data_IF_069611732219
#
_entry.id   IF_069611732219
#
_cell.length_a   1.000
_cell.length_b   1.000
_cell.length_c   1.000
_cell.angle_alpha   90.00
_cell.angle_beta   90.00
_cell.angle_gamma   90.00
#
_symmetry.space_group_name_H-M   'P 1'
#
loop_
_entity.id
_entity.type
_entity.pdbx_description
1 polymer ?
#
# COMPACT_ATOMS: atom_id res chain seq x y z
N UNK A 1 -1.01 29.23 2.48
CA UNK A 1 -1.80 28.79 1.25
C UNK A 1 -2.88 28.37 1.84
N UNK A 2 -4.13 28.17 1.13
CA UNK A 2 -5.21 27.58 1.03
C UNK A 2 -5.78 26.18 0.65
N UNK A 3 -5.52 25.29 1.64
CA UNK A 3 -5.52 24.21 1.67
C UNK A 3 -7.04 23.97 1.48
N UNK A 4 -6.48 22.93 0.47
CA UNK A 4 -8.18 22.16 -0.08
C UNK A 4 -8.27 20.84 -0.07
N UNK A 5 -9.54 19.83 -0.25
CA UNK A 5 -9.27 18.61 -0.36
C UNK A 5 -9.81 18.30 -1.78
N UNK A 6 -9.00 17.38 -2.23
CA UNK A 6 -8.94 16.56 -2.94
C UNK A 6 -8.76 14.99 -3.27
N UNK A 7 -9.22 14.13 -4.14
CA UNK A 7 -9.01 12.54 -5.01
C UNK A 7 -8.17 12.76 -5.82
N UNK A 8 -6.93 12.18 -5.51
CA UNK A 8 -6.06 11.41 -6.63
C UNK A 8 -6.31 10.24 -7.05
N UNK A 9 -6.62 10.14 -8.17
CA UNK A 9 -6.36 8.64 -8.85
C UNK A 9 -5.33 8.15 -9.70
N UNK A 10 -4.61 7.44 -9.23
CA UNK A 10 -3.22 6.72 -9.96
C UNK A 10 -3.83 5.41 -11.18
N UNK A 11 -3.48 5.88 -12.00
CA UNK A 11 -3.99 4.43 -13.28
C UNK A 11 -2.46 3.44 -13.47
N UNK A 12 -3.39 2.57 -13.46
CA UNK A 12 -1.85 1.47 -13.28
C UNK A 12 -1.75 0.71 -14.51
N UNK A 13 -0.28 0.39 -15.63
CA UNK A 13 -0.25 -0.41 -16.62
C UNK A 13 0.21 -1.93 -15.93
N UNK A 14 0.54 -1.87 -14.61
CA UNK A 14 1.32 -3.43 -14.33
C UNK A 14 0.72 -3.37 -12.79
N UNK A 15 0.78 -4.76 -11.95
CA UNK A 15 0.07 -5.28 -10.72
C UNK A 15 0.81 -4.41 -9.55
N UNK A 16 0.33 -4.04 -8.72
CA UNK A 16 1.27 -3.55 -7.66
C UNK A 16 1.99 -4.50 -6.90
N UNK A 17 2.65 -4.46 -6.26
CA UNK A 17 3.81 -5.45 -5.01
C UNK A 17 3.23 -4.85 -3.94
N UNK A 18 3.00 -5.52 -2.85
CA UNK A 18 2.87 -5.13 -1.85
C UNK A 18 3.25 -5.86 -0.73
N UNK A 19 4.48 -5.22 0.37
CA UNK A 19 4.77 -5.53 1.31
C UNK A 19 4.46 -6.98 2.31
N UNK A 20 4.90 -7.62 2.22
CA UNK A 20 4.38 -8.95 2.77
C UNK A 20 5.24 -8.92 4.17
N UNK A 21 5.52 -8.80 5.33
CA UNK A 21 6.83 -9.25 6.43
C UNK A 21 6.07 -10.26 7.43
N UNK A 22 6.34 -11.56 7.27
CA UNK A 22 5.41 -12.43 8.46
C UNK A 22 4.52 -12.59 8.70
N UNK A 23 3.44 -12.28 7.61
CA UNK A 23 1.74 -12.34 7.42
C UNK A 23 0.81 -10.88 7.60
N UNK A 24 1.84 -10.01 8.04
CA UNK A 24 1.03 -8.70 7.73
C UNK A 24 1.56 -7.70 6.58
N UNK A 25 0.89 -7.53 6.14
CA UNK A 25 0.68 -6.91 4.77
C UNK A 25 0.18 -5.44 5.30
N UNK A 26 0.35 -4.34 4.21
CA UNK A 26 0.60 -2.69 4.43
C UNK A 26 -0.33 -1.75 3.25
N UNK A 27 -1.03 -1.44 2.94
CA UNK A 27 -1.79 -0.08 2.32
C UNK A 27 -0.21 0.65 2.18
N UNK A 28 -0.13 1.45 0.80
CA UNK A 28 0.71 2.17 0.37
C UNK A 28 0.20 3.61 0.93
N UNK A 29 0.25 4.47 2.15
CA UNK A 29 0.28 5.58 2.43
C UNK A 29 0.27 6.58 1.55
N UNK A 30 -0.19 7.78 1.43
CA UNK A 30 -0.04 8.90 0.43
C UNK A 30 1.17 10.02 0.51
N UNK A 31 1.08 10.23 1.81
CA UNK A 31 1.97 11.09 2.69
C UNK A 31 3.37 10.16 2.31
N UNK A 32 3.70 8.97 2.73
CA UNK A 32 5.05 7.86 2.06
C UNK A 32 5.14 7.88 0.95
N UNK A 33 4.74 7.84 0.06
CA UNK A 33 4.66 7.94 -1.28
C UNK A 33 5.25 9.20 -1.76
N UNK A 34 4.51 10.80 -1.30
CA UNK A 34 5.47 11.70 -1.66
C UNK A 34 6.45 11.85 -0.88
N UNK A 35 6.80 11.33 0.52
CA UNK A 35 8.03 11.71 1.19
C UNK A 35 9.28 10.94 0.00
N UNK A 36 9.12 9.75 -0.02
CA UNK A 36 9.71 8.58 -1.30
C UNK A 36 10.12 9.83 -2.15
N UNK A 37 9.21 10.62 -3.27
CA UNK A 37 9.13 11.00 -4.41
C UNK A 37 10.54 12.22 -3.75
N UNK A 38 10.09 13.13 -2.49
CA UNK A 38 10.64 14.36 -2.82
C UNK A 38 11.83 14.23 -2.23
N UNK A 39 12.25 12.76 -1.34
CA UNK A 39 13.83 12.25 -0.70
C UNK A 39 14.50 11.90 -2.20
N UNK A 40 13.76 11.56 -3.16
CA UNK A 40 14.71 10.94 -4.37
C UNK A 40 15.16 12.19 -4.79
N UNK A 41 14.03 13.36 -5.02
CA UNK A 41 14.62 14.36 -5.33
C UNK A 41 15.85 15.25 -4.45
N UNK A 42 15.88 15.16 -3.87
CA UNK A 42 16.63 15.54 -2.31
C UNK A 42 18.33 14.85 -3.01
N UNK A 43 18.22 14.19 -3.39
CA UNK A 43 19.25 12.83 -3.39
C UNK A 43 19.54 12.41 -2.03
N UNK A 44 18.86 12.12 -1.35
CA UNK A 44 18.97 11.66 0.05
C UNK A 44 18.92 9.79 -0.17
N UNK A 45 20.17 9.27 -0.15
CA UNK A 45 20.16 7.84 -0.08
C UNK A 45 19.73 7.27 0.97
N UNK A 46 19.69 7.38 2.14
CA UNK A 46 19.40 7.10 3.47
C UNK A 46 17.80 7.25 3.93
N UNK A 47 16.71 6.73 2.88
CA UNK A 47 15.29 6.81 2.90
C UNK A 47 14.57 6.13 4.55
N UNK A 48 15.76 5.09 5.11
CA UNK A 48 15.38 4.29 6.25
C UNK A 48 15.65 5.54 7.34
N UNK A 49 15.97 6.51 7.50
CA UNK A 49 16.07 7.46 8.63
C UNK A 49 15.58 9.05 8.26
N UNK A 50 14.99 8.87 7.09
CA UNK A 50 14.48 10.34 6.76
C UNK A 50 12.96 10.44 7.34
N UNK A 51 12.51 11.02 8.55
CA UNK A 51 11.58 11.76 9.20
C UNK A 51 10.34 12.29 8.03
N UNK A 52 9.23 12.38 9.00
CA UNK A 52 8.27 13.22 8.21
C UNK A 52 9.03 15.00 8.56
N UNK A 53 9.70 15.12 9.71
CA UNK A 53 10.64 16.19 9.87
C UNK A 53 11.86 16.98 9.52
N UNK A 54 11.96 15.93 8.19
CA UNK A 54 13.44 16.08 6.82
C UNK A 54 12.72 16.59 5.85
N UNK A 55 11.15 15.92 5.80
CA UNK A 55 10.69 16.35 4.76
C UNK A 55 9.35 17.18 4.82
N UNK A 56 9.12 18.62 4.60
CA UNK A 56 7.69 19.27 4.40
C UNK A 56 7.62 18.55 3.46
N UNK A 57 5.96 18.13 3.50
CA UNK A 57 4.87 17.87 2.27
C UNK A 57 4.13 19.10 2.10
N UNK A 58 3.71 19.27 1.25
CA UNK A 58 2.65 20.08 0.24
C UNK A 58 1.11 19.69 1.64
N UNK A 59 0.78 18.69 2.00
CA UNK A 59 0.01 18.51 2.91
C UNK A 59 -0.61 19.06 3.93
N UNK A 60 -1.72 19.51 4.40
CA UNK A 60 -2.48 19.78 5.20
C UNK A 60 -1.70 18.53 6.84
N UNK A 61 -1.31 19.22 8.05
CA UNK A 61 -0.78 18.70 9.40
C UNK A 61 -2.13 18.31 10.11
N UNK A 62 -2.65 17.66 10.69
CA UNK A 62 -3.67 17.46 12.06
C UNK A 62 -2.84 16.90 13.19
N UNK A 63 -3.70 17.10 14.37
CA UNK A 63 -3.77 16.21 15.48
C UNK A 63 -3.41 17.24 16.34
N UNK A 64 -3.02 17.01 18.02
CA UNK A 64 -2.64 18.19 18.85
C UNK A 64 -1.11 17.60 19.66
N UNK A 65 -1.12 16.32 19.50
CA UNK A 65 0.57 15.50 19.93
C UNK A 65 1.29 15.35 19.22
N UNK A 66 0.49 14.11 18.43
CA UNK A 66 1.00 13.87 17.06
C UNK A 66 0.52 13.89 15.67
N UNK A 67 1.22 14.69 15.16
CA UNK A 67 0.86 15.41 14.41
C UNK A 67 1.29 14.57 13.00
N UNK A 68 0.13 14.53 12.59
CA UNK A 68 0.01 13.49 11.32
C UNK A 68 -0.62 14.55 10.02
N UNK A 69 -0.31 13.68 8.85
CA UNK A 69 -0.71 14.40 7.34
C UNK A 69 -2.00 14.02 7.45
N UNK A 70 -2.73 15.08 6.53
CA UNK A 70 -4.09 14.81 6.34
C UNK A 70 -4.30 14.20 4.90
N UNK A 71 -4.11 12.86 5.06
CA UNK A 71 -3.72 11.93 3.18
C UNK A 71 -4.21 10.47 3.43
N UNK A 72 -5.03 10.39 3.06
CA UNK A 72 -5.40 8.35 2.99
C UNK A 72 -4.23 7.96 2.72
N UNK A 73 -4.28 6.26 3.48
CA UNK A 73 -4.03 5.07 2.77
C UNK A 73 -4.39 5.14 1.44
N UNK A 74 -3.86 4.19 0.56
CA UNK A 74 -4.40 3.13 -0.85
C UNK A 74 -5.78 3.18 -0.28
N UNK A 75 -6.46 2.93 -1.84
CA UNK A 75 -8.02 3.00 -1.54
C UNK A 75 -8.16 2.02 -2.90
N UNK A 76 -9.07 0.69 -3.03
CA UNK A 76 -9.29 0.11 -4.21
C UNK A 76 -11.12 0.11 -4.26
N UNK A 77 -11.31 0.03 -5.38
CA UNK A 77 -12.44 0.03 -6.04
C UNK A 77 -12.51 -1.45 -6.76
N UNK A 78 -13.46 -2.55 -6.66
CA UNK A 78 -13.45 -3.41 -8.04
C UNK A 78 -14.05 -2.66 -9.54
N UNK A 79 -13.56 -3.72 -10.37
CA UNK A 79 -12.74 -4.94 -10.37
C UNK A 79 -11.32 -5.10 -9.86
N UNK A 80 -10.87 -5.94 -8.35
CA UNK A 80 -9.76 -5.84 -8.18
C UNK A 80 -8.81 -7.08 -7.55
N UNK A 81 -8.26 -7.98 -8.40
CA UNK A 81 -7.88 -9.10 -7.82
C UNK A 81 -6.77 -9.08 -7.40
N UNK A 82 -6.24 -10.27 -6.05
CA UNK A 82 -4.67 -10.81 -5.32
C UNK A 82 -4.54 -11.54 -6.00
N UNK A 83 -3.36 -12.10 -6.04
CA UNK A 83 -2.52 -13.38 -6.33
C UNK A 83 -1.17 -12.78 -5.81
N UNK A 84 -0.72 -14.28 -5.90
CA UNK A 84 0.91 -14.77 -5.38
C UNK A 84 1.45 -14.52 -6.81
N UNK A 85 2.87 -14.26 -6.95
CA UNK A 85 3.68 -14.34 -7.69
C UNK A 85 4.80 -15.10 -7.08
N UNK A 86 5.70 -16.52 -7.48
CA UNK A 86 6.92 -16.75 -6.83
C UNK A 86 7.89 -15.69 -7.11
N UNK A 87 8.57 -15.21 -6.05
CA UNK A 87 10.19 -14.29 -6.36
C UNK A 87 11.01 -15.09 -5.71
N UNK A 88 12.17 -15.07 -6.40
CA UNK A 88 13.93 -15.53 -6.28
C UNK A 88 14.56 -14.53 -5.77
N UNK A 89 14.53 -14.07 -4.79
CA UNK A 89 15.58 -13.11 -4.09
C UNK A 89 17.39 -13.38 -4.58
N UNK A 90 17.88 -12.71 -5.51
CA UNK A 90 19.55 -12.41 -5.22
C UNK A 90 20.08 -12.03 -3.98
N UNK A 91 20.94 -12.57 -3.75
CA UNK A 91 21.84 -12.43 -2.69
C UNK A 91 22.68 -11.13 -3.05
N UNK A 92 22.47 -9.86 -3.78
CA UNK A 92 23.70 -9.07 -4.77
C UNK A 92 24.08 -8.30 -3.46
N UNK A 93 24.00 -8.24 -2.00
CA UNK A 93 25.04 -8.24 -0.87
C UNK A 93 26.39 -8.90 -0.66
N UNK A 94 26.45 -9.91 -1.55
CA UNK A 94 27.19 -10.58 -1.29
C UNK A 94 28.25 -10.20 -2.60
N UNK A 95 27.91 -9.63 -3.42
CA UNK A 95 28.77 -8.55 -4.31
C UNK A 95 28.87 -7.36 -3.81
N UNK A 96 27.91 -6.61 -2.54
CA UNK A 96 28.59 -5.64 -2.09
C UNK A 96 29.27 -5.95 -0.93
N UNK A 97 29.13 -6.94 -0.74
CA UNK A 97 30.33 -7.71 0.73
C UNK A 97 31.85 -8.06 0.51
N UNK A 98 32.01 -8.21 -1.19
CA UNK A 98 33.02 -8.68 -1.70
C UNK A 98 34.00 -7.30 -2.11
N UNK A 99 33.21 -5.94 -2.29
CA UNK A 99 33.76 -4.99 -2.65
C UNK A 99 34.40 -4.61 -0.94
N UNK A 100 33.27 -4.55 -0.34
CA UNK A 100 33.73 -3.81 1.17
C UNK A 100 34.59 -4.99 1.90
N UNK A 101 35.01 -5.97 1.65
CA UNK A 101 36.23 -7.12 2.28
C UNK A 101 36.46 -7.93 1.49
N UNK A 102 37.40 -7.59 0.58
CA UNK A 102 37.82 -8.56 -0.27
C UNK A 102 38.66 -9.54 0.37
N UNK A 103 39.58 -9.35 1.08
CA UNK A 103 40.04 -10.54 1.80
C UNK A 103 39.64 -11.47 2.87
N UNK A 104 38.60 -11.16 3.07
CA UNK A 104 37.16 -12.08 3.38
C UNK A 104 36.32 -13.12 2.61
N UNK A 105 36.22 -12.99 1.13
CA UNK A 105 35.48 -13.75 0.47
C UNK A 105 36.51 -14.56 -0.62
N UNK A 106 37.43 -14.67 -0.26
CA UNK A 106 38.59 -15.41 -1.38
C UNK A 106 37.66 -17.21 -0.59
N UNK A 107 37.14 -17.12 0.20
CA UNK A 107 36.23 -18.61 0.25
C UNK A 107 35.77 -19.12 -0.73
N UNK A 108 35.06 -20.23 -1.48
CA UNK A 108 34.02 -20.50 -2.26
C UNK A 108 32.40 -20.15 -1.74
N UNK A 109 31.98 -19.08 -2.13
CA UNK A 109 30.47 -19.33 -1.56
C UNK A 109 30.17 -20.50 -2.17
N UNK A 110 29.61 -21.13 -1.15
CA UNK A 110 28.02 -21.88 -1.51
C UNK A 110 26.76 -21.59 -1.62
N UNK A 111 26.62 -21.25 -2.25
CA UNK A 111 25.24 -20.75 -2.57
C UNK A 111 23.60 -21.61 -2.13
N UNK A 112 23.88 -22.98 -2.21
CA UNK A 112 23.12 -23.55 -1.00
C UNK A 112 23.41 -23.93 0.43
N UNK A 113 24.16 -23.13 0.92
CA UNK A 113 23.78 -23.19 2.88
C UNK A 113 24.25 -22.01 2.97
N UNK A 114 23.81 -21.97 4.50
CA UNK A 114 24.07 -20.85 5.43
C UNK A 114 23.07 -19.65 4.95
N UNK A 115 23.84 -18.47 5.00
CA UNK A 115 23.39 -17.00 4.74
C UNK A 115 23.37 -16.38 3.29
N UNK A 116 24.13 -17.66 2.69
CA UNK A 116 23.98 -17.66 0.90
C UNK A 116 23.01 -18.72 0.13
N UNK A 117 21.87 -18.98 0.89
CA UNK A 117 20.99 -19.94 0.44
C UNK A 117 19.74 -18.65 -0.01
N UNK A 118 20.15 -19.06 -1.88
CA UNK A 118 18.64 -18.33 -2.42
C UNK A 118 17.47 -18.41 -1.39
N UNK A 119 16.48 -17.02 -1.41
CA UNK A 119 15.59 -17.02 -1.07
C UNK A 119 14.01 -17.18 -1.96
N UNK A 120 13.63 -18.24 -1.81
CA UNK A 120 12.47 -18.66 -2.55
C UNK A 120 11.22 -17.49 -1.92
N UNK A 121 10.50 -16.75 -2.42
CA UNK A 121 9.43 -16.39 -2.01
C UNK A 121 8.56 -15.97 -2.46
N UNK A 122 7.19 -15.67 -1.81
CA UNK A 122 6.24 -14.92 -2.93
C UNK A 122 5.86 -13.11 -3.13
N UNK A 123 5.61 -12.27 -4.15
CA UNK A 123 5.33 -11.16 -3.91
C UNK A 123 3.50 -11.24 -3.89
N UNK A 124 2.98 -10.73 -3.04
CA UNK A 124 1.58 -10.28 -3.13
C UNK A 124 0.83 -8.98 -3.90
N UNK A 125 0.66 -9.64 -5.07
CA UNK A 125 0.10 -8.53 -5.92
C UNK A 125 -1.45 -8.04 -5.59
N UNK A 126 -1.31 -7.04 -6.18
CA UNK A 126 -2.75 -6.63 -6.58
C UNK A 126 -3.02 -6.50 -7.68
N UNK A 127 -3.73 -6.80 -8.74
CA UNK A 127 -3.96 -6.42 -9.62
C UNK A 127 -5.39 -5.18 -9.97
N UNK A 128 -5.01 -3.94 -10.11
CA UNK A 128 -6.00 -3.09 -10.03
C UNK A 128 -6.35 -2.43 -11.24
N UNK A 129 -6.64 -1.65 -12.49
CA UNK A 129 -6.34 -0.54 -12.93
C UNK A 129 -6.48 0.66 -12.33
N UNK A 130 -6.66 1.05 -11.17
CA UNK A 130 -6.55 1.72 -10.46
C UNK A 130 -6.26 1.88 -9.22
N UNK A 131 -5.79 3.05 -8.42
CA UNK A 131 -6.09 3.32 -6.96
C UNK A 131 -6.05 4.46 -6.53
N UNK A 132 -6.79 5.07 -5.56
CA UNK A 132 -7.32 6.18 -4.86
C UNK A 132 -6.51 6.60 -3.52
N UNK A 133 -6.48 7.52 -3.46
CA UNK A 133 -5.99 8.48 -2.42
C UNK A 133 -6.46 9.74 -2.24
N UNK A 134 -7.00 10.49 -0.70
CA UNK A 134 -7.56 11.43 -0.70
C UNK A 134 -6.91 12.19 0.18
N UNK A 135 -6.26 13.64 0.27
CA UNK A 135 -5.49 14.15 0.78
C UNK A 135 -6.43 16.06 0.90
N UNK A 136 -5.60 16.70 1.92
CA UNK A 136 -5.84 17.91 2.02
C UNK A 136 -4.39 18.68 1.68
N UNK A 137 -4.30 19.72 1.45
CA UNK A 137 -3.29 20.22 0.51
C UNK A 137 -3.22 20.96 -0.26
N UNK A 138 -1.71 21.31 -1.10
CA UNK A 138 -1.50 22.16 -2.13
C UNK A 138 -2.03 21.43 -3.20
N UNK A 139 -2.76 21.40 -3.79
CA UNK A 139 -3.05 20.53 -5.16
C UNK A 139 -1.89 20.66 -6.33
N UNK A 140 -1.74 21.90 -6.28
CA UNK A 140 -0.31 21.99 -7.64
C UNK A 140 1.18 21.78 -7.34
N UNK A 141 1.69 21.84 -6.33
CA UNK A 141 2.72 21.24 -5.66
C UNK A 141 2.21 19.98 -5.96
N UNK A 142 1.34 18.94 -4.67
CA UNK A 142 1.08 17.53 -4.99
C UNK A 142 1.40 17.19 -6.33
N UNK A 143 0.42 17.81 -7.20
CA UNK A 143 0.63 17.64 -8.98
C UNK A 143 1.92 17.58 -9.44
N UNK A 144 2.36 18.51 -9.17
CA UNK A 144 3.91 18.58 -9.79
C UNK A 144 5.23 17.55 -9.00
N UNK A 145 4.75 16.83 -7.89
CA UNK A 145 5.48 16.19 -7.06
C UNK A 145 5.14 14.63 -7.62
N UNK A 146 3.88 14.33 -7.88
CA UNK A 146 3.19 13.05 -8.37
C UNK A 146 3.80 12.66 -9.86
N UNK A 147 3.51 14.14 -11.23
CA UNK A 147 3.98 13.89 -12.39
C UNK A 147 5.40 13.03 -12.48
N UNK A 148 6.09 13.16 -11.49
CA UNK A 148 7.43 12.76 -11.13
C UNK A 148 7.29 10.93 -11.15
N UNK A 149 6.22 10.40 -11.18
CA UNK A 149 5.68 8.86 -10.60
C UNK A 149 5.58 8.17 -11.98
N UNK A 150 4.98 9.28 -12.94
CA UNK A 150 4.30 8.91 -14.66
C UNK A 150 5.67 8.03 -15.07
N UNK A 151 5.16 6.49 -15.57
CA UNK A 151 6.27 5.88 -16.20
C UNK A 151 7.02 4.78 -15.37
N UNK A 152 6.74 5.08 -13.78
CA UNK A 152 7.53 4.64 -12.99
C UNK A 152 6.66 4.01 -11.85
N UNK A 153 7.01 3.00 -10.94
CA UNK A 153 6.80 1.96 -10.03
C UNK A 153 6.12 2.30 -8.50
N UNK A 154 4.84 2.10 -8.42
CA UNK A 154 4.35 2.13 -7.08
C UNK A 154 4.61 0.75 -6.03
N UNK A 155 5.16 0.75 -4.81
CA UNK A 155 4.86 -0.52 -3.93
C UNK A 155 6.53 -0.54 -3.74
N UNK A 156 6.57 -2.17 -3.69
CA UNK A 156 7.81 -2.85 -3.52
C UNK A 156 7.89 -3.50 -4.87
N UNK A 157 9.17 -2.94 -5.01
CA UNK A 157 10.09 -3.66 -6.39
C UNK A 157 9.23 -2.91 -7.41
N UNK A 158 9.28 -1.91 -7.77
CA UNK A 158 9.02 -0.57 -8.34
C UNK A 158 10.02 -0.60 -9.57
N UNK A 159 11.48 -0.83 -8.95
CA UNK A 159 12.82 -1.08 -10.17
C UNK A 159 12.51 -2.22 -10.77
N UNK A 160 11.58 -3.51 -10.13
CA UNK A 160 11.44 -4.29 -11.01
C UNK A 160 10.11 -4.74 -12.03
N UNK A 161 9.75 -2.89 -12.04
CA UNK A 161 8.87 -3.03 -13.22
C UNK A 161 7.41 -2.97 -12.21
N UNK A 162 6.31 -3.47 -11.17
CA UNK A 162 5.69 -3.63 -10.28
C UNK A 162 4.88 -2.32 -10.30
N UNK A 163 3.67 -2.26 -10.05
CA UNK A 163 3.19 -1.07 -9.84
C UNK A 163 3.23 0.22 -11.11
N UNK A 164 3.70 0.02 -12.29
CA UNK A 164 4.09 0.85 -12.78
C UNK A 164 2.45 1.87 -13.34
N UNK A 165 3.04 3.45 -13.55
CA UNK A 165 1.83 4.01 -13.37
C UNK A 165 1.97 4.79 -14.54
N UNK A 166 0.61 4.72 -15.30
CA UNK A 166 0.70 4.95 -16.66
C UNK A 166 -0.56 6.67 -16.35
N UNK A 167 -0.78 7.14 -15.35
CA UNK A 167 -1.53 8.21 -15.40
C UNK A 167 -2.00 8.45 -14.25
N UNK A 168 -2.02 9.88 -14.00
CA UNK A 168 -2.27 10.26 -12.46
C UNK A 168 -3.58 11.20 -12.23
N UNK A 169 -4.83 11.37 -11.94
CA UNK A 169 -5.98 12.74 -11.65
C UNK A 169 -5.54 13.61 -10.61
N UNK A 170 -5.77 14.31 -10.73
CA UNK A 170 -6.31 14.99 -9.05
C UNK A 170 -7.42 15.77 -9.36
N UNK A 171 -8.72 15.72 -8.87
CA UNK A 171 -9.77 16.42 -8.87
C UNK A 171 -9.96 16.76 -7.34
N UNK A 172 -11.11 18.42 -7.26
CA UNK A 172 -11.50 18.38 -5.69
C UNK A 172 -12.52 17.15 -5.32
N UNK A 173 -12.55 17.29 -4.20
CA UNK A 173 -12.83 16.27 -3.35
C UNK A 173 -13.94 16.92 -1.85
N UNK A 174 -14.66 16.02 -1.03
CA UNK A 174 -15.08 16.00 -0.01
C UNK A 174 -13.62 15.51 0.98
N UNK A 175 -13.83 16.03 2.49
CA UNK A 175 -12.28 15.49 2.97
C UNK A 175 -12.48 14.04 3.27
N UNK A 176 -11.78 12.70 3.14
CA UNK A 176 -11.85 11.95 2.99
C UNK A 176 -10.23 11.37 3.59
N UNK A 177 -9.35 12.43 3.91
CA UNK A 177 -8.54 12.04 3.74
C UNK A 177 -7.81 11.30 5.08
N UNK A 178 -8.56 11.83 6.09
CA UNK A 178 -8.37 10.84 7.73
C UNK A 178 -9.48 10.11 7.76
N UNK A 179 -10.74 10.39 7.67
CA UNK A 179 -12.11 9.41 7.82
C UNK A 179 -12.60 9.55 6.57
N UNK A 180 -12.37 7.82 5.78
CA UNK A 180 -13.19 7.69 4.84
C UNK A 180 -14.71 7.69 4.54
N UNK A 181 -15.14 7.46 3.51
CA UNK A 181 -16.92 7.56 2.91
C UNK A 181 -17.63 7.13 4.00
N UNK A 182 -17.05 5.55 4.70
CA UNK A 182 -18.58 4.95 5.15
C UNK A 182 -17.77 4.77 6.54
N UNK A 183 -17.06 5.71 7.17
CA UNK A 183 -16.77 5.89 8.36
C UNK A 183 -16.14 5.90 9.31
N UNK A 184 -14.38 4.82 8.23
CA UNK A 184 -13.70 4.38 8.90
C UNK A 184 -12.72 5.17 9.21
N UNK A 185 -11.45 5.22 9.68
CA UNK A 185 -10.02 5.34 9.23
C UNK A 185 -9.78 5.27 7.66
N UNK A 186 -9.14 6.26 7.19
CA UNK A 186 -9.05 6.47 6.20
C UNK A 186 -7.36 5.66 5.93
N UNK A 187 -6.20 5.66 7.22
CA UNK A 187 -5.05 5.92 7.21
C UNK A 187 -5.12 5.38 8.96
N UNK A 188 -3.73 5.18 9.34
CA UNK A 188 -3.30 5.25 10.90
C UNK A 188 -3.64 6.44 11.12
N UNK A 189 -4.46 6.24 12.66
CA UNK A 189 -4.48 7.81 13.39
C UNK A 189 -4.27 6.90 14.60
N UNK A 190 -3.51 7.41 15.49
CA UNK A 190 -2.97 7.41 17.13
C UNK A 190 -4.44 7.75 17.63
N UNK A 191 -4.85 6.49 18.49
CA UNK A 191 -6.68 6.78 19.41
C UNK A 191 -6.24 7.59 20.60
N UNK A 192 -4.73 8.39 20.72
CA UNK A 192 -5.22 9.78 21.65
C UNK A 192 -5.40 11.00 20.91
N UNK A 193 -5.40 10.63 19.70
CA UNK A 193 -5.33 12.21 18.88
C UNK A 193 -7.13 11.94 18.59
N UNK A 194 -8.46 11.07 18.86
CA UNK A 194 -9.60 11.39 18.77
C UNK A 194 -10.42 11.44 20.11
N UNK A 195 -11.11 12.22 19.90
CA UNK A 195 -12.05 11.95 20.97
C UNK A 195 -13.55 11.17 20.86
N UNK A 196 -13.87 10.70 22.13
CA UNK A 196 -14.84 9.95 21.88
C UNK A 196 -14.90 8.32 22.08
N UNK A 197 -16.02 7.19 22.60
CA UNK A 197 -15.98 6.28 22.45
C UNK A 197 -16.21 5.55 20.99
N UNK A 198 -14.87 5.31 20.11
CA UNK A 198 -15.00 5.07 19.08
C UNK A 198 -14.75 3.09 18.87
N UNK A 199 -15.34 2.41 18.06
CA UNK A 199 -15.23 0.95 18.08
C UNK A 199 -14.77 0.59 16.77
N UNK A 200 -14.04 1.20 16.34
CA UNK A 200 -13.05 1.07 15.46
C UNK A 200 -11.42 -0.20 15.35
N UNK A 201 -11.12 -0.84 14.16
CA UNK A 201 -10.34 -1.47 14.66
C UNK A 201 -9.17 -0.99 15.03
N UNK A 202 -8.34 -1.78 16.30
CA UNK A 202 -7.03 -0.92 16.76
C UNK A 202 -5.63 -2.19 16.38
N UNK A 203 -4.65 -1.65 16.17
CA UNK A 203 -3.17 -2.04 16.05
C UNK A 203 -2.30 -1.44 16.35
N UNK A 204 -1.42 -1.94 16.82
CA UNK A 204 0.01 -1.12 17.11
C UNK A 204 0.62 -0.67 15.49
N UNK A 205 0.66 0.28 15.65
CA UNK A 205 1.67 0.76 14.08
C UNK A 205 2.16 1.86 14.13
N UNK A 206 2.27 2.51 13.37
CA UNK A 206 2.99 3.72 12.70
C UNK A 206 2.08 5.14 11.92
N UNK A 207 1.64 5.75 12.37
CA UNK A 207 0.73 6.78 11.92
C UNK A 207 1.75 7.89 11.50
N UNK A 208 3.34 7.84 10.70
CA UNK A 208 3.90 8.85 9.50
C UNK A 208 5.10 8.26 9.18
N UNK A 209 5.37 8.60 7.81
CA UNK A 209 6.40 7.32 7.31
C UNK A 209 7.66 8.01 8.21
N UNK A 210 8.67 6.96 8.02
CA UNK A 210 8.55 5.89 7.45
C UNK A 210 7.99 4.91 8.19
N UNK A 211 6.77 4.25 7.34
CA UNK A 211 6.25 3.20 7.72
C UNK A 211 6.52 1.86 8.53
N UNK A 212 7.81 1.53 7.68
CA UNK A 212 8.14 0.37 7.82
C UNK A 212 9.01 0.25 9.62
N UNK A 213 9.10 1.16 10.36
CA UNK A 213 9.95 1.93 11.46
C UNK A 213 9.21 1.48 12.43
N UNK A 214 9.12 0.41 13.40
CA UNK A 214 8.40 0.45 14.88
C UNK A 214 8.79 0.92 16.15
N UNK A 215 10.06 1.92 15.61
CA UNK A 215 10.48 2.67 16.95
C UNK A 215 9.44 3.60 17.69
N UNK A 216 8.78 4.02 16.68
CA UNK A 216 7.57 5.46 16.46
C UNK A 216 6.37 5.07 16.97
N UNK A 217 5.96 3.22 16.72
CA UNK A 217 4.99 2.94 16.54
C UNK A 217 4.11 3.32 17.81
N UNK A 218 2.85 3.52 17.90
CA UNK A 218 1.70 3.80 18.94
C UNK A 218 0.41 2.87 18.71
N UNK A 219 -0.45 3.07 19.66
CA UNK A 219 -1.95 2.12 19.38
C UNK A 219 -2.84 3.34 18.29
N UNK A 220 -2.73 3.08 17.16
CA UNK A 220 -3.90 3.79 16.50
C UNK A 220 -4.99 2.93 15.92
N UNK A 221 -5.93 3.42 15.40
CA UNK A 221 -6.66 3.17 14.60
C UNK A 221 -6.52 2.90 13.41
N UNK A 222 -6.81 1.94 13.19
CA UNK A 222 -6.09 1.29 11.90
C UNK A 222 -7.19 1.27 10.36
N UNK A 223 -6.96 1.56 8.86
CA UNK A 223 -7.90 1.52 7.87
C UNK A 223 -8.33 0.28 7.81
N UNK A 224 -9.36 -0.59 7.36
CA UNK A 224 -10.09 -1.56 7.66
C UNK A 224 -9.22 -2.00 5.99
N UNK A 225 -9.29 -3.62 6.10
CA UNK A 225 -8.23 -4.23 5.36
C UNK A 225 -8.84 -4.43 3.70
N UNK A 226 -10.57 -3.84 3.91
CA UNK A 226 -10.89 -3.96 2.67
C UNK A 226 -11.00 -2.63 1.81
N UNK A 227 -10.61 -1.85 2.20
CA UNK A 227 -10.51 -0.42 1.79
C UNK A 227 -9.08 -0.68 0.78
N UNK A 228 -8.25 -1.66 0.97
CA UNK A 228 -6.99 -1.46 -0.23
C UNK A 228 -6.67 -2.95 -0.56
N UNK A 229 -7.28 -4.18 0.18
CA UNK A 229 -7.09 -5.23 0.00
C UNK A 229 -8.57 -6.15 -0.57
N UNK A 230 -8.24 -6.10 -1.92
CA UNK A 230 -9.53 -6.57 -2.53
C UNK A 230 -9.55 -8.23 -2.29
N UNK A 231 -10.22 -8.63 -1.36
CA UNK A 231 -10.72 -9.24 -0.66
C UNK A 231 -12.69 -9.82 -0.37
N UNK A 232 -12.40 -10.46 -1.28
CA UNK A 232 -14.46 -10.81 -1.06
C UNK A 232 -14.44 -10.92 0.31
N UNK A 233 -15.94 -10.14 0.50
CA UNK A 233 -16.77 -10.57 2.23
C UNK A 233 -17.36 -12.15 1.88
N UNK A 234 -17.43 -12.22 3.23
CA UNK A 234 -17.62 -13.82 3.71
C UNK A 234 -19.20 -13.69 2.68
N UNK A 235 -19.62 -12.72 2.99
CA UNK A 235 -21.34 -12.41 2.01
C UNK A 235 -21.33 -12.88 0.99
N UNK A 236 -20.45 -12.42 0.54
CA UNK A 236 -20.13 -12.52 -0.77
C UNK A 236 -19.64 -13.70 -1.71
N UNK A 237 -18.98 -14.28 -1.21
CA UNK A 237 -18.19 -15.92 -1.06
C UNK A 237 -19.88 -16.66 -0.79
N UNK A 238 -20.02 -16.38 0.70
CA UNK A 238 -21.51 -17.46 0.34
C UNK A 238 -22.41 -17.44 -0.58
N UNK A 239 -23.18 -16.00 -1.26
CA UNK A 239 -23.56 -15.78 -2.50
C UNK A 239 -23.24 -16.24 -3.28
N UNK A 240 -22.02 -16.25 -3.94
CA UNK A 240 -21.35 -17.15 -5.05
C UNK A 240 -21.24 -18.80 -4.42
N UNK A 241 -21.23 -19.50 -3.69
CA UNK A 241 -21.35 -20.57 -3.21
C UNK A 241 -22.48 -21.41 -3.00
N UNK A 242 -23.86 -20.83 -2.60
CA UNK A 242 -24.77 -20.91 -2.74
C UNK A 242 -25.45 -20.73 -4.29
N UNK A 243 -25.28 -20.13 -5.01
CA UNK A 243 -25.63 -19.78 -6.26
C UNK A 243 -24.74 -21.19 -7.59
N UNK A 244 -23.60 -21.69 -6.88
CA UNK A 244 -23.53 -22.62 -7.81
C UNK A 244 -23.87 -23.96 -6.74
N UNK A 245 -24.50 -24.25 -6.00
CA UNK A 245 -25.66 -25.29 -5.17
C UNK A 245 -26.72 -25.16 -5.89
N UNK A 246 -26.80 -24.20 -6.57
CA UNK A 246 -28.83 -24.24 -6.96
C UNK A 246 -28.45 -25.23 -8.10
N UNK A 247 -28.54 -27.03 -7.80
CA UNK A 247 -28.83 -28.04 -9.00
C UNK A 247 -29.34 -27.14 -10.41
N UNK A 248 -29.13 -26.98 -11.66
CA UNK A 248 -29.91 -27.25 -12.36
C UNK A 248 -31.03 -27.60 -11.94
N UNK A 249 -32.40 -26.92 -11.86
CA UNK A 249 -33.40 -27.52 -12.11
C UNK A 249 -33.81 -28.56 -12.89
N UNK A 250 -33.97 -30.32 -12.45
CA UNK A 250 -33.82 -31.31 -13.31
C UNK A 250 -35.48 -31.04 -14.09
N UNK A 251 -35.12 -30.86 -15.76
CA UNK A 251 -36.06 -31.02 -16.55
C UNK A 251 -36.83 -32.28 -16.23
N UNK A 252 -38.38 -31.62 -15.56
CA UNK A 252 -39.29 -32.90 -15.49
C UNK A 252 -39.62 -32.87 -17.09
N UNK A 253 -39.39 -34.11 -17.74
CA UNK A 253 -39.66 -35.15 -18.89
C UNK A 253 -41.46 -35.20 -18.85
N UNK A 254 -42.06 -34.38 -18.88
CA UNK A 254 -43.36 -34.42 -19.31
C UNK A 254 -43.45 -35.11 -20.79
N UNK A 255 -44.40 -36.15 -21.44
CA UNK A 255 -44.33 -36.71 -22.00
C UNK A 255 -44.10 -37.85 -22.55
N UNK A 256 -44.74 -39.02 -22.99
CA UNK A 256 -45.83 -38.89 -23.39
C UNK A 256 -46.57 -40.42 -23.00
N UNK A 257 -47.86 -39.68 -22.39
CA UNK A 257 -48.82 -41.35 -22.79
C UNK A 257 -49.10 -41.76 -24.31
N UNK A 258 -49.11 -43.20 -24.53
CA UNK A 258 -49.56 -44.10 -25.33
C UNK A 258 -50.36 -44.96 -24.71
#
# INVERSE_FOLDING_TARGET
MLYKNYIVTVYLDIPIAIPANKNEIFPIHFDGLLTRIMAEEARSFDYSRLTAEDIELPLEKWGKTKMIYKASSMMIKPPAKVYREPWMGTQTWLDYGRVLFPDSFNKQIRNGQGVYKSSAGYLHLIDTPQVYFYFCGDGQAVKHTLEKLIGRGIGVRANAGYGQVRKITIEPSKDYSLIAEDGYPARNIPVDEIEGDIRWPVQRGTYKPPYWDYEEATICYVSPRWHWWPVKQPAEVLKEILKHNKKPDTISEEGEDQ
#
